data_IF_291786458323
#
_entry.id   IF_291786458323
#
_cell.length_a   1.000
_cell.length_b   1.000
_cell.length_c   1.000
_cell.angle_alpha   90.00
_cell.angle_beta   90.00
_cell.angle_gamma   90.00
#
_symmetry.space_group_name_H-M   'P 1'
#
loop_
_entity.id
_entity.type
_entity.pdbx_description
1 polymer ?
#
# COMPACT_ATOMS: atom_id res chain seq x y z
N UNK A 1 15.72 10.53 8.13
CA UNK A 1 14.89 11.10 7.52
C UNK A 1 13.75 9.93 7.21
N UNK A 2 12.94 9.54 7.70
CA UNK A 2 12.06 8.18 7.19
C UNK A 2 12.16 8.38 5.55
N UNK A 3 12.36 7.38 5.16
CA UNK A 3 12.05 7.53 3.60
C UNK A 3 10.55 7.43 3.37
N UNK A 4 9.71 8.30 2.58
CA UNK A 4 7.98 8.58 2.27
C UNK A 4 7.70 7.65 0.96
N UNK A 5 6.69 7.37 1.11
CA UNK A 5 6.35 6.78 -0.62
C UNK A 5 6.47 7.61 -1.84
N UNK A 6 6.33 7.06 -2.76
CA UNK A 6 6.55 8.14 -4.09
C UNK A 6 5.24 8.22 -4.46
N UNK A 7 4.51 6.75 -4.49
CA UNK A 7 2.86 7.17 -5.00
C UNK A 7 1.74 7.87 -4.40
N UNK A 8 0.91 8.55 -4.32
CA UNK A 8 -0.27 8.38 -3.50
C UNK A 8 -0.98 7.47 -3.66
N UNK A 9 -1.16 6.27 -2.39
CA UNK A 9 -2.16 4.77 -2.48
C UNK A 9 -3.44 5.28 -1.91
N UNK A 10 -4.92 4.70 -2.71
CA UNK A 10 -5.58 4.80 -1.67
C UNK A 10 -5.09 3.54 -0.45
N UNK A 11 -5.86 4.20 0.82
CA UNK A 11 -5.71 3.42 1.91
C UNK A 11 -4.18 3.58 2.59
N UNK A 12 -3.54 4.09 2.06
CA UNK A 12 -2.01 4.12 2.19
C UNK A 12 -1.93 5.18 4.04
N UNK A 13 -0.93 4.25 4.68
CA UNK A 13 -0.56 4.38 6.34
C UNK A 13 0.59 5.80 6.44
N UNK A 14 0.73 6.55 5.64
CA UNK A 14 1.40 7.87 5.57
C UNK A 14 1.18 8.30 6.97
N UNK A 15 0.43 8.77 7.41
CA UNK A 15 -0.51 9.98 8.29
C UNK A 15 -0.25 8.92 9.68
N UNK A 16 -0.40 7.58 9.63
CA UNK A 16 -0.10 6.51 10.83
C UNK A 16 0.90 5.81 10.82
N UNK A 17 1.83 5.71 10.37
CA UNK A 17 3.02 5.30 9.84
C UNK A 17 4.00 4.62 11.08
N UNK A 18 4.25 5.90 11.38
CA UNK A 18 5.16 6.14 13.18
C UNK A 18 4.31 5.70 13.87
N UNK A 19 2.74 5.70 14.32
CA UNK A 19 2.13 5.26 15.26
C UNK A 19 2.09 3.79 15.12
N UNK A 20 1.96 3.35 13.78
CA UNK A 20 1.62 1.61 13.13
C UNK A 20 2.82 1.48 13.88
N UNK A 21 4.20 1.77 13.53
CA UNK A 21 5.41 1.07 13.70
C UNK A 21 6.00 1.07 15.19
N UNK A 22 5.34 1.33 16.03
CA UNK A 22 4.98 1.15 17.69
C UNK A 22 4.34 0.13 17.74
N UNK A 23 3.95 -0.51 16.91
CA UNK A 23 2.99 -1.73 17.23
C UNK A 23 3.80 -3.12 17.01
N UNK A 24 4.91 -2.73 15.87
CA UNK A 24 5.71 -3.98 14.94
C UNK A 24 6.69 -4.22 16.30
N UNK A 25 6.59 -6.28 16.15
CA UNK A 25 7.50 -6.63 17.10
C UNK A 25 8.97 -6.65 17.05
N UNK A 26 9.31 -6.09 18.04
CA UNK A 26 11.15 -5.84 18.14
C UNK A 26 12.08 -6.63 17.51
N UNK A 27 11.71 -7.86 17.02
CA UNK A 27 12.93 -8.97 17.02
C UNK A 27 11.69 -9.35 15.37
N UNK A 28 11.47 -8.38 14.57
CA UNK A 28 10.88 -8.24 13.06
C UNK A 28 11.99 -8.89 12.22
N UNK A 29 13.02 -8.49 12.73
CA UNK A 29 14.53 -8.48 11.71
C UNK A 29 15.25 -9.73 11.64
N UNK A 30 14.58 -11.12 12.94
CA UNK A 30 14.99 -12.22 12.49
C UNK A 30 14.94 -13.12 11.60
N UNK A 31 13.41 -13.20 10.67
CA UNK A 31 12.83 -13.48 9.89
C UNK A 31 12.95 -12.15 8.62
N UNK A 32 11.79 -13.06 7.75
CA UNK A 32 11.65 -12.04 6.44
C UNK A 32 10.62 -10.84 6.32
N UNK A 33 10.83 -10.17 6.00
CA UNK A 33 9.32 -9.28 5.73
C UNK A 33 8.17 -9.32 5.01
N UNK A 34 7.01 -9.77 5.36
CA UNK A 34 6.41 -10.05 3.80
C UNK A 34 5.05 -8.57 4.61
N UNK A 35 4.77 -8.10 3.00
CA UNK A 35 3.22 -7.28 3.02
C UNK A 35 2.88 -7.65 1.57
N UNK A 36 2.03 -8.32 1.75
CA UNK A 36 1.24 -9.06 0.61
C UNK A 36 -0.08 -8.25 0.39
N UNK A 37 -0.38 -6.73 0.76
CA UNK A 37 -0.97 -5.73 0.58
C UNK A 37 -0.35 -4.75 0.42
N UNK A 38 0.58 -4.39 -0.49
CA UNK A 38 1.63 -3.48 -0.14
C UNK A 38 1.37 -2.58 -0.58
N UNK A 39 0.15 -1.98 -2.00
CA UNK A 39 0.12 -0.61 -2.03
C UNK A 39 1.14 0.72 -1.95
N UNK A 40 0.65 1.30 -1.45
CA UNK A 40 1.97 2.63 -0.90
C UNK A 40 3.27 2.13 -1.05
N UNK A 41 3.61 1.08 -0.35
CA UNK A 41 4.60 0.67 0.83
C UNK A 41 4.93 1.77 1.51
N UNK A 42 4.23 2.16 2.44
CA UNK A 42 4.34 2.80 3.81
C UNK A 42 5.03 2.11 4.81
N UNK A 43 4.27 1.02 5.13
CA UNK A 43 5.18 0.38 6.47
C UNK A 43 6.40 -0.15 5.87
N UNK A 44 6.74 -0.89 5.07
CA UNK A 44 8.24 -1.32 4.70
C UNK A 44 8.92 -0.38 4.22
N UNK A 45 8.69 0.91 3.97
CA UNK A 45 9.68 2.39 3.73
C UNK A 45 9.84 2.70 5.15
N UNK A 46 9.13 2.65 6.10
CA UNK A 46 9.32 3.15 7.26
C UNK A 46 9.84 2.36 8.50
N UNK A 47 10.15 0.64 8.22
CA UNK A 47 10.85 -0.10 9.03
C UNK A 47 12.21 -0.09 8.12
N UNK A 48 12.13 -0.44 6.87
CA UNK A 48 13.46 -0.42 6.09
C UNK A 48 13.97 -1.66 6.47
N UNK A 49 13.53 -3.05 6.35
CA UNK A 49 13.61 -4.40 6.71
C UNK A 49 15.11 -4.64 6.07
N UNK A 50 15.83 -5.33 6.68
CA UNK A 50 17.03 -6.10 5.80
C UNK A 50 16.82 -7.21 4.66
N UNK A 51 15.67 -7.71 4.82
CA UNK A 51 15.05 -8.57 4.02
C UNK A 51 13.48 -8.11 3.94
N UNK A 52 12.98 -8.45 2.73
CA UNK A 52 11.56 -8.27 2.48
C UNK A 52 10.92 -8.97 0.96
N UNK A 53 9.80 -9.67 1.03
CA UNK A 53 8.59 -10.02 -0.11
C UNK A 53 7.78 -9.04 0.04
N UNK A 54 7.38 -8.07 -0.66
CA UNK A 54 6.37 -7.20 -1.38
C UNK A 54 5.30 -7.86 -2.23
N UNK A 55 4.12 -7.77 -2.20
CA UNK A 55 3.55 -8.35 -3.31
C UNK A 55 2.10 -7.43 -3.03
N UNK A 56 1.37 -7.58 -4.48
CA UNK A 56 -0.04 -6.87 -4.47
C UNK A 56 -0.99 -7.67 -6.06
N UNK A 57 -2.17 -7.45 -5.74
CA UNK A 57 -2.32 -8.36 -6.98
C UNK A 57 -2.58 -7.38 -8.36
N UNK A 58 -2.24 -5.77 -8.12
CA UNK A 58 -2.38 -5.29 -9.01
C UNK A 58 -0.73 -4.65 -9.18
N UNK A 59 -0.67 -5.57 -10.99
CA UNK A 59 0.52 -6.17 -11.64
C UNK A 59 1.01 -4.37 -12.16
N UNK A 60 0.62 -3.26 -12.21
CA UNK A 60 1.23 -2.44 -12.95
C UNK A 60 1.83 -1.76 -11.35
N UNK A 61 0.88 -1.62 -10.36
CA UNK A 61 1.80 -1.30 -9.30
C UNK A 61 3.28 -2.06 -8.83
N UNK A 62 3.27 -3.13 -8.83
CA UNK A 62 4.43 -3.68 -8.96
C UNK A 62 5.35 -3.81 -10.00
N UNK A 63 5.03 -3.71 -11.24
CA UNK A 63 5.87 -3.15 -12.38
C UNK A 63 6.69 -1.64 -12.29
N UNK A 64 5.79 -0.81 -11.24
CA UNK A 64 6.01 0.20 -11.35
C UNK A 64 7.27 0.35 -10.33
N UNK A 65 7.27 -0.36 -9.12
CA UNK A 65 8.04 -0.44 -7.88
C UNK A 65 9.32 -1.21 -8.34
N UNK A 66 9.27 -2.49 -9.20
CA UNK A 66 10.47 -3.07 -9.89
C UNK A 66 11.27 -1.99 -10.89
N UNK A 67 10.41 -0.94 -11.46
CA UNK A 67 11.18 0.08 -12.90
C UNK A 67 12.27 1.09 -11.75
N UNK A 68 10.74 1.30 -10.74
CA UNK A 68 12.10 2.34 -9.73
C UNK A 68 12.91 1.79 -9.21
N UNK A 69 12.83 0.25 -8.53
CA UNK A 69 14.42 -0.13 -7.82
C UNK A 69 15.53 -0.53 -9.10
N UNK A 70 15.23 -0.79 -10.38
CA UNK A 70 16.23 -0.75 -11.34
C UNK A 70 16.34 -0.09 -12.01
N UNK A 71 15.60 0.93 -12.22
CA UNK A 71 16.05 2.01 -13.42
C UNK A 71 15.60 3.55 -12.83
N UNK A 72 16.09 4.15 -11.52
CA UNK A 72 15.32 5.34 -10.88
C UNK A 72 15.40 6.30 -11.67
N UNK A 73 17.08 6.45 -12.39
CA UNK A 73 17.09 7.90 -13.42
C UNK A 73 16.53 7.76 -14.60
N UNK A 74 16.11 6.62 -15.40
CA UNK A 74 15.59 6.65 -16.82
C UNK A 74 13.97 6.97 -16.16
N UNK A 75 13.01 6.53 -14.92
CA UNK A 75 12.29 6.63 -14.42
C UNK A 75 12.20 8.83 -14.39
N UNK A 76 13.22 9.17 -13.56
CA UNK A 76 13.34 10.22 -13.34
C UNK A 76 13.31 11.53 -14.84
N UNK A 77 13.89 10.97 -15.48
CA UNK A 77 13.93 11.49 -17.08
C UNK A 77 12.95 11.91 -17.80
N UNK A 78 12.16 10.37 -17.91
CA UNK A 78 10.59 10.40 -17.93
C UNK A 78 9.96 11.27 -17.72
N UNK A 79 9.49 11.54 -16.73
CA UNK A 79 8.58 12.07 -15.36
C UNK A 79 8.50 13.62 -16.10
N UNK A 80 10.17 13.91 -15.87
CA UNK A 80 9.88 15.18 -16.45
C UNK A 80 10.24 15.37 -17.65
N UNK A 81 10.00 14.72 -18.73
CA UNK A 81 9.81 14.96 -19.89
C UNK A 81 8.32 15.26 -19.75
N UNK A 82 6.87 14.47 -19.25
CA UNK A 82 6.42 14.85 -19.18
C UNK A 82 5.51 15.72 -18.69
N UNK A 83 6.24 16.31 -17.52
CA UNK A 83 6.25 17.78 -16.77
C UNK A 83 6.15 19.23 -17.57
N UNK A 84 7.36 18.94 -18.63
CA UNK A 84 7.38 20.05 -19.08
C UNK A 84 6.37 20.96 -19.67
N UNK A 85 5.27 20.20 -20.02
CA UNK A 85 4.44 20.48 -20.88
C UNK A 85 2.61 19.47 -20.35
N UNK A 86 3.12 19.81 -18.60
CA UNK A 86 1.89 19.60 -18.06
C UNK A 86 0.78 20.29 -18.29
N UNK A 87 -0.57 19.21 -18.59
CA UNK A 87 -1.66 20.14 -19.15
C UNK A 87 -2.87 19.41 -19.26
N UNK A 88 -3.75 19.43 -19.41
CA UNK A 88 -5.48 18.71 -19.32
C UNK A 88 -4.83 17.28 -20.56
N UNK A 89 -4.50 17.99 -21.75
CA UNK A 89 -4.23 18.05 -23.18
C UNK A 89 -2.81 16.63 -23.26
N UNK A 90 -1.94 17.08 -22.55
CA UNK A 90 -0.67 15.77 -22.31
C UNK A 90 -1.37 14.92 -21.21
N UNK A 91 -1.94 15.31 -20.25
CA UNK A 91 -2.37 14.47 -19.33
C UNK A 91 -3.27 13.17 -20.38
N UNK A 92 -4.38 13.42 -21.09
CA UNK A 92 -4.92 12.38 -21.18
C UNK A 92 -4.57 11.24 -22.62
N UNK A 93 -3.72 12.49 -23.20
CA UNK A 93 -2.11 12.00 -24.23
C UNK A 93 -1.66 10.55 -23.41
N UNK A 94 -0.76 10.89 -22.57
CA UNK A 94 -0.62 10.43 -22.07
C UNK A 94 -1.12 8.81 -21.38
N UNK A 95 -2.09 9.13 -20.86
CA UNK A 95 -3.34 8.21 -20.11
C UNK A 95 -4.15 7.16 -21.41
N UNK A 96 -3.96 7.86 -22.75
CA UNK A 96 -4.06 6.99 -24.06
C UNK A 96 -3.17 5.55 -23.98
N UNK A 97 -1.64 6.83 -24.16
CA UNK A 97 -0.28 5.58 -24.09
C UNK A 97 -0.11 4.80 -23.10
N UNK A 98 -0.38 5.25 -22.08
CA UNK A 98 -0.04 4.17 -20.90
C UNK A 98 -1.52 3.17 -20.96
N UNK A 99 -2.63 3.57 -21.44
CA UNK A 99 -3.55 1.86 -21.66
C UNK A 99 -3.14 1.09 -22.73
N UNK A 100 -2.70 1.68 -24.13
CA UNK A 100 -1.82 0.67 -25.05
C UNK A 100 -0.70 0.14 -24.97
N UNK A 101 0.19 0.74 -24.01
CA UNK A 101 1.43 0.39 -23.86
C UNK A 101 1.66 -0.81 -23.17
N UNK A 102 2.55 -2.15 -23.44
CA UNK A 102 2.95 -3.42 -22.60
C UNK A 102 3.63 -2.43 -21.51
N UNK A 103 3.77 -3.36 -20.39
CA UNK A 103 4.74 -3.22 -19.68
C UNK A 103 6.24 -2.85 -19.86
N UNK A 104 6.66 -1.68 -19.51
CA UNK A 104 7.86 -1.14 -20.43
C UNK A 104 8.34 0.20 -18.99
N UNK A 105 9.49 0.38 -18.94
CA UNK A 105 10.30 1.59 -18.16
C UNK A 105 9.40 2.42 -18.20
N UNK A 106 9.06 3.16 -19.88
CA UNK A 106 8.16 4.50 -20.14
C UNK A 106 7.15 3.97 -19.13
N UNK A 107 6.38 3.19 -19.15
CA UNK A 107 4.77 2.59 -18.49
C UNK A 107 4.90 2.73 -17.61
N UNK A 108 5.75 2.53 -16.53
CA UNK A 108 6.19 2.88 -15.35
C UNK A 108 5.95 4.07 -14.86
N UNK A 109 6.94 5.07 -15.67
CA UNK A 109 7.11 6.44 -15.33
C UNK A 109 5.74 6.99 -15.75
N UNK A 110 4.88 6.44 -16.58
CA UNK A 110 3.62 7.22 -16.73
C UNK A 110 2.82 6.91 -15.60
N UNK A 111 2.44 5.65 -15.43
CA UNK A 111 1.75 5.17 -14.42
C UNK A 111 2.23 6.46 -12.79
N UNK A 112 3.48 6.69 -12.74
CA UNK A 112 3.95 7.94 -11.08
C UNK A 112 3.40 8.79 -12.02
N UNK A 113 3.29 9.82 -13.15
CA UNK A 113 3.21 10.68 -13.78
C UNK A 113 1.24 10.82 -13.73
N UNK A 114 0.65 9.96 -14.48
CA UNK A 114 -0.89 9.67 -13.97
C UNK A 114 -1.15 10.04 -12.35
N UNK A 115 -0.41 9.23 -11.68
CA UNK A 115 -1.11 9.16 -10.15
C UNK A 115 -0.65 10.69 -9.43
N UNK A 116 0.45 11.35 -9.91
CA UNK A 116 0.74 12.39 -9.14
C UNK A 116 -0.62 13.53 -9.28
N UNK A 117 -1.04 13.41 -11.21
CA UNK A 117 -1.92 14.52 -11.92
C UNK A 117 -3.44 14.01 -11.94
N UNK A 118 -3.28 12.90 -11.44
CA UNK A 118 -4.94 12.73 -11.77
C UNK A 118 -5.59 12.90 -10.55
N UNK A 119 -7.23 12.68 -10.66
CA UNK A 119 -7.91 13.32 -9.36
C UNK A 119 -8.23 12.25 -7.73
N UNK A 120 -7.21 12.85 -7.08
CA UNK A 120 -6.88 11.89 -5.69
C UNK A 120 -5.91 11.37 -6.03
N UNK A 121 -4.93 10.95 -7.15
CA UNK A 121 -3.99 10.03 -7.50
C UNK A 121 -4.45 8.98 -6.98
N UNK A 122 -5.58 8.13 -7.25
CA UNK A 122 -5.65 6.84 -7.17
C UNK A 122 -5.72 5.87 -8.34
N UNK A 123 -5.92 4.77 -8.28
CA UNK A 123 -5.91 3.92 -9.31
C UNK A 123 -6.82 3.39 -9.70
N UNK A 124 -7.71 3.13 -10.77
CA UNK A 124 -8.94 2.71 -11.07
C UNK A 124 -8.88 2.45 -12.78
N UNK A 125 -9.40 1.14 -12.75
CA UNK A 125 -9.24 0.56 -14.73
C UNK A 125 -10.93 0.34 -14.69
N UNK A 126 -11.00 0.49 -15.85
CA UNK A 126 -12.61 0.17 -16.67
C UNK A 126 -12.69 -1.41 -16.25
N UNK A 127 -13.98 -1.95 -17.09
CA UNK A 127 -14.12 -3.23 -17.08
C UNK A 127 -13.05 -4.10 -17.73
N UNK A 128 -12.37 -3.60 -19.06
CA UNK A 128 -11.57 -3.43 -20.28
C UNK A 128 -9.92 -3.96 -18.94
N UNK A 129 -10.02 -3.08 -17.82
CA UNK A 129 -8.37 -3.08 -17.39
C UNK A 129 -8.42 -1.94 -17.84
N UNK A 130 -8.92 -0.75 -18.61
CA UNK A 130 -8.08 0.53 -18.73
C UNK A 130 -8.00 1.47 -18.02
N UNK A 131 -6.85 2.44 -17.47
CA UNK A 131 -6.68 3.26 -16.26
C UNK A 131 -7.76 4.49 -17.23
N UNK A 132 -8.94 5.07 -16.16
CA UNK A 132 -10.06 5.38 -16.53
C UNK A 132 -10.40 6.60 -15.44
N UNK A 133 -8.88 7.09 -14.66
CA UNK A 133 -8.98 8.25 -13.67
C UNK A 133 -9.43 9.76 -14.18
N UNK A 134 -10.04 10.32 -14.06
CA UNK A 134 -9.99 12.00 -14.46
C UNK A 134 -8.65 12.94 -14.15
N UNK A 135 -8.00 13.59 -14.94
CA UNK A 135 -6.72 14.51 -14.74
C UNK A 135 -7.87 15.75 -13.24
N UNK A 136 -6.76 15.50 -12.35
CA UNK A 136 -6.95 16.42 -11.34
C UNK A 136 -6.90 17.93 -10.93
N UNK A 137 -6.19 18.53 -11.68
CA UNK A 137 -6.18 20.21 -11.97
C UNK A 137 -5.68 20.45 -10.84
N UNK A 138 -4.71 19.64 -10.30
CA UNK A 138 -3.38 19.87 -9.24
C UNK A 138 -2.59 21.15 -9.58
N UNK A 139 -2.46 21.83 -9.23
CA UNK A 139 -1.37 23.32 -8.84
C UNK A 139 -0.27 22.28 -8.43
N UNK A 140 0.95 22.24 -9.55
CA UNK A 140 2.17 21.84 -8.63
C UNK A 140 2.50 20.49 -8.40
N UNK A 141 2.14 19.63 -9.44
CA UNK A 141 2.44 18.11 -9.16
C UNK A 141 3.53 17.81 -8.19
N UNK A 142 3.10 16.93 -7.04
CA UNK A 142 4.62 17.17 -6.57
C UNK A 142 5.04 15.44 -6.72
N UNK A 143 6.18 15.76 -8.05
CA UNK A 143 6.84 14.39 -8.50
C UNK A 143 7.86 14.13 -7.79
N UNK A 144 8.53 12.97 -7.88
CA UNK A 144 9.60 12.12 -6.98
C UNK A 144 10.75 13.40 -7.81
N UNK A 145 11.68 13.41 -6.89
CA UNK A 145 13.34 13.80 -7.48
C UNK A 145 14.20 12.59 -7.52
N UNK A 146 15.09 12.98 -8.14
CA UNK A 146 16.32 11.85 -8.68
C UNK A 146 16.34 11.40 -6.87
N UNK A 147 16.90 12.16 -6.22
CA UNK A 147 17.51 12.11 -5.02
C UNK A 147 16.64 11.16 -4.26
N UNK A 148 15.19 11.05 -4.14
CA UNK A 148 13.67 10.71 -3.55
C UNK A 148 13.68 9.12 -4.18
N UNK A 149 14.48 9.40 -5.43
CA UNK A 149 14.08 7.60 -6.10
C UNK A 149 15.48 6.31 -6.27
N UNK A 150 16.35 7.76 -6.25
CA UNK A 150 17.60 6.91 -5.81
C UNK A 150 17.28 6.15 -4.22
N UNK A 151 17.07 6.52 -3.21
CA UNK A 151 16.84 6.31 -2.05
C UNK A 151 15.83 5.08 -1.85
N UNK A 152 14.27 5.24 -2.62
CA UNK A 152 14.04 4.51 -2.89
C UNK A 152 14.02 3.10 -3.90
N UNK A 153 15.03 3.27 -4.37
CA UNK A 153 15.74 2.31 -4.95
C UNK A 153 16.98 1.21 -3.95
N UNK A 154 17.83 2.05 -3.37
CA UNK A 154 18.13 1.80 -2.63
C UNK A 154 17.56 0.56 -1.47
N UNK A 155 16.50 1.05 -0.88
CA UNK A 155 15.44 0.47 0.10
C UNK A 155 15.00 -1.22 -0.39
N UNK A 156 14.44 -0.73 -2.11
CA UNK A 156 14.15 -1.80 -2.39
C UNK A 156 15.09 -2.82 -2.93
N UNK A 157 16.52 -2.60 -2.96
CA UNK A 157 17.31 -3.30 -3.66
C UNK A 157 17.73 -5.34 -3.20
N UNK A 158 17.39 -4.96 -2.00
CA UNK A 158 17.27 -6.10 -1.73
C UNK A 158 15.75 -6.69 -0.82
N UNK A 159 14.73 -6.45 -1.62
CA UNK A 159 13.53 -6.76 -1.79
C UNK A 159 12.89 -7.61 -3.00
N UNK A 160 12.39 -8.93 -2.59
CA UNK A 160 11.46 -9.35 -3.43
C UNK A 160 10.08 -8.88 -4.39
N UNK A 161 9.71 -8.75 -5.03
CA UNK A 161 8.28 -7.89 -5.49
C UNK A 161 7.78 -8.72 -6.33
N UNK A 162 6.50 -9.10 -6.11
CA UNK A 162 5.32 -10.32 -6.90
C UNK A 162 4.42 -9.13 -6.90
N UNK A 163 4.06 -9.82 -8.12
CA UNK A 163 2.12 -9.99 -8.22
C UNK A 163 1.75 -10.80 -8.18
N UNK A 164 1.47 -11.50 -6.77
CA UNK A 164 0.55 -12.27 -6.46
C UNK A 164 -0.35 -11.80 -5.31
N UNK A 165 -1.53 -12.82 -5.04
CA UNK A 165 -2.46 -12.88 -3.69
C UNK A 165 -1.47 -12.81 -2.46
N UNK A 166 -1.86 -13.07 -1.26
CA UNK A 166 -1.70 -13.34 0.06
C UNK A 166 -1.62 -14.62 0.07
N UNK A 167 -2.31 -15.50 -0.68
CA UNK A 167 -2.65 -17.02 -0.63
C UNK A 167 -1.48 -17.51 -1.08
N UNK A 168 -1.04 -17.05 -2.06
CA UNK A 168 0.06 -17.71 -3.05
C UNK A 168 1.41 -17.63 -2.37
N UNK A 169 1.78 -16.56 -1.49
CA UNK A 169 3.05 -16.52 -0.75
C UNK A 169 3.18 -17.56 0.78
N UNK A 170 2.22 -17.97 1.27
CA UNK A 170 1.76 -18.69 2.13
C UNK A 170 3.25 -20.08 2.40
N UNK A 171 3.49 -20.63 1.27
CA UNK A 171 4.53 -21.96 0.81
C UNK A 171 5.44 -21.32 0.90
N UNK A 172 5.62 -20.13 0.67
CA UNK A 172 7.58 -19.59 1.04
C UNK A 172 7.61 -19.07 2.73
N UNK A 173 6.44 -18.91 3.20
CA UNK A 173 6.65 -18.42 4.51
C UNK A 173 7.34 -19.60 5.57
N UNK A 174 8.64 -19.02 6.54
CA UNK A 174 9.33 -19.77 7.24
C UNK A 174 9.08 -19.16 8.64
N UNK A 175 9.08 -19.98 9.90
CA UNK A 175 9.47 -19.55 10.66
C UNK A 175 10.10 -18.07 11.49
N UNK A 176 9.62 -17.50 11.99
CA UNK A 176 10.08 -16.00 12.51
C UNK A 176 9.68 -14.92 11.56
N UNK A 177 9.32 -15.11 10.44
CA UNK A 177 8.71 -14.18 9.42
C UNK A 177 7.98 -13.71 10.24
N UNK A 178 8.02 -12.18 9.61
CA UNK A 178 6.67 -10.86 9.93
C UNK A 178 5.96 -10.28 9.32
N UNK A 179 4.81 -11.00 8.80
CA UNK A 179 3.92 -10.24 8.25
C UNK A 179 3.23 -9.40 8.65
N UNK A 180 2.78 -8.60 7.66
CA UNK A 180 2.09 -7.52 8.11
C UNK A 180 1.01 -7.38 6.61
N UNK A 181 -0.40 -7.34 7.54
CA UNK A 181 -1.54 -7.06 6.44
C UNK A 181 -2.35 -6.19 6.73
N UNK A 182 -2.68 -5.32 5.29
CA UNK A 182 -3.27 -4.20 5.29
C UNK A 182 -4.37 -4.32 4.44
N UNK A 183 -5.04 -5.38 3.88
CA UNK A 183 -6.15 -5.93 3.13
C UNK A 183 -6.93 -3.88 3.17
N UNK A 184 -7.90 -4.45 1.66
CA UNK A 184 -8.89 -3.33 1.56
C UNK A 184 -10.04 -3.63 2.60
N UNK A 185 -10.66 -2.39 3.05
CA UNK A 185 -11.63 -2.51 4.74
C UNK A 185 -12.46 -2.49 4.06
N UNK A 186 -13.85 -3.00 5.01
CA UNK A 186 -15.23 -3.16 4.93
C UNK A 186 -15.73 -1.95 4.82
N UNK A 187 -17.13 -1.85 3.96
CA UNK A 187 -17.46 -0.39 4.06
C UNK A 187 -17.80 -0.08 5.43
N UNK A 188 -17.61 1.19 6.25
CA UNK A 188 -17.98 0.95 7.27
C UNK A 188 -19.30 1.39 7.65
N UNK A 189 -20.61 1.84 6.58
CA UNK A 189 -21.52 2.08 7.05
C UNK A 189 -22.94 1.68 6.22
N UNK A 190 -22.00 0.19 5.33
CA UNK A 190 -22.94 0.14 3.90
C UNK A 190 -23.02 1.19 3.07
N UNK A 191 -22.24 1.59 3.15
CA UNK A 191 -22.11 3.31 1.54
C UNK A 191 -20.63 2.84 1.08
N UNK A 192 -20.88 2.44 -0.06
CA UNK A 192 -20.29 1.75 -0.98
C UNK A 192 -18.87 2.98 -1.53
N UNK A 193 -17.59 3.32 -0.99
CA UNK A 193 -16.91 4.33 -1.14
C UNK A 193 -15.50 3.75 -1.59
N UNK A 194 -15.09 2.83 -1.57
CA UNK A 194 -14.19 1.58 -1.45
C UNK A 194 -14.07 1.05 -2.24
N UNK A 195 -15.10 -0.07 -2.98
CA UNK A 195 -15.55 -1.07 -3.32
C UNK A 195 -15.43 -1.26 -4.73
N UNK A 196 -14.63 0.16 -5.47
CA UNK A 196 -14.04 0.09 -6.77
C UNK A 196 -13.03 0.38 -7.07
N UNK A 197 -11.93 -0.36 -6.38
CA UNK A 197 -10.85 -0.36 -6.71
C UNK A 197 -9.82 -1.67 -7.13
N UNK A 198 -10.82 -2.81 -7.53
CA UNK A 198 -10.33 -4.14 -7.95
C UNK A 198 -11.34 -4.54 -8.56
N UNK A 199 -10.88 -5.44 -10.11
CA UNK A 199 -12.10 -6.31 -10.62
C UNK A 199 -13.02 -7.48 -9.95
N UNK A 200 -12.12 -7.71 -8.98
CA UNK A 200 -12.71 -8.31 -7.87
C UNK A 200 -13.42 -7.78 -6.56
N UNK A 201 -14.63 -7.49 -6.26
CA UNK A 201 -14.94 -6.98 -4.78
C UNK A 201 -14.44 -7.69 -3.51
N UNK A 202 -13.28 -6.67 -2.66
CA UNK A 202 -12.69 -7.25 -1.64
C UNK A 202 -13.71 -7.69 -0.33
N UNK A 203 -14.54 -8.29 -0.36
CA UNK A 203 -16.01 -8.35 0.50
C UNK A 203 -15.94 -8.94 1.97
N UNK A 204 -16.75 -9.35 2.75
CA UNK A 204 -16.64 -10.48 3.58
C UNK A 204 -15.96 -11.55 3.83
N UNK A 205 -15.99 -12.48 2.50
CA UNK A 205 -15.35 -13.68 2.23
C UNK A 205 -13.51 -13.29 2.27
N UNK A 206 -13.69 -12.62 1.76
CA UNK A 206 -12.17 -12.01 1.75
C UNK A 206 -11.45 -12.01 2.58
N UNK A 207 -12.00 -11.03 3.93
CA UNK A 207 -12.03 -10.75 5.19
C UNK A 207 -11.47 -11.98 5.70
N UNK A 208 -12.52 -12.65 5.64
CA UNK A 208 -12.52 -14.52 6.28
C UNK A 208 -11.22 -14.91 5.92
N UNK A 209 -11.14 -15.13 4.50
CA UNK A 209 -9.85 -15.52 3.97
C UNK A 209 -8.63 -15.25 4.44
N UNK A 210 -8.49 -13.74 4.47
CA UNK A 210 -7.29 -13.25 5.35
C UNK A 210 -7.29 -13.53 6.95
N UNK A 211 -8.06 -13.88 7.77
CA UNK A 211 -8.22 -14.17 9.25
C UNK A 211 -8.00 -15.65 8.56
N UNK A 212 -8.25 -16.54 7.93
CA UNK A 212 -8.05 -17.70 7.74
C UNK A 212 -6.13 -17.48 7.92
N UNK A 213 -6.09 -17.43 6.87
CA UNK A 213 -4.40 -17.31 6.26
C UNK A 213 -3.89 -16.81 7.43
N UNK A 214 -3.92 -15.48 8.21
CA UNK A 214 -3.14 -15.21 9.54
C UNK A 214 -2.92 -16.32 10.64
N UNK A 215 -4.19 -16.85 10.78
CA UNK A 215 -4.32 -17.93 11.83
C UNK A 215 -3.52 -19.40 11.71
N UNK A 216 -3.54 -19.63 10.13
CA UNK A 216 -2.32 -21.02 9.90
C UNK A 216 -1.18 -20.30 10.34
N UNK A 217 -0.41 -19.14 10.19
CA UNK A 217 0.85 -18.32 10.49
C UNK A 217 1.10 -18.71 12.29
N UNK A 218 0.59 -18.94 12.82
CA UNK A 218 0.40 -18.57 14.26
C UNK A 218 1.17 -20.24 14.61
N UNK A 219 0.33 -21.23 13.82
CA UNK A 219 0.97 -22.50 13.97
C UNK A 219 2.47 -22.87 13.52
N UNK A 220 3.13 -21.87 12.58
CA UNK A 220 4.01 -21.40 12.02
C UNK A 220 5.22 -20.59 12.90
N UNK A 221 4.86 -20.52 14.27
CA UNK A 221 5.70 -19.50 14.82
C UNK A 221 6.03 -18.07 13.94
N UNK A 222 5.08 -17.69 13.58
CA UNK A 222 5.40 -16.79 12.77
C UNK A 222 4.58 -15.71 13.41
N UNK A 223 4.80 -13.73 13.37
CA UNK A 223 4.29 -13.05 13.69
C UNK A 223 3.87 -12.14 12.71
N UNK A 224 2.64 -12.20 13.19
CA UNK A 224 1.10 -11.13 12.07
C UNK A 224 0.68 -9.77 12.92
N UNK A 225 0.85 -8.41 12.04
CA UNK A 225 0.17 -7.56 12.16
C UNK A 225 -1.32 -7.66 11.85
N UNK A 226 -2.02 -6.80 11.51
CA UNK A 226 -3.16 -6.91 10.82
C UNK A 226 -3.46 -5.20 11.03
N UNK A 227 -3.54 -4.28 9.78
CA UNK A 227 -4.48 -3.03 9.99
C UNK A 227 -5.59 -3.16 9.53
N UNK A 228 -6.68 -2.87 10.17
CA UNK A 228 -7.99 -2.93 9.29
C UNK A 228 -9.31 -1.78 10.14
N UNK A 229 -10.73 -2.34 9.72
CA UNK A 229 -11.66 -1.62 10.22
C UNK A 229 -12.21 -1.13 11.46
N UNK A 230 -12.54 -0.50 12.37
CA UNK A 230 -13.31 -1.10 13.87
C UNK A 230 -14.56 -1.16 13.58
N UNK A 231 -14.99 -2.49 13.19
CA UNK A 231 -16.37 -3.18 13.16
C UNK A 231 -16.50 -4.22 13.77
N UNK A 232 -17.89 -4.26 14.21
CA UNK A 232 -18.32 -5.72 15.18
C UNK A 232 -17.78 -7.15 14.27
N UNK A 233 -17.90 -7.10 13.32
CA UNK A 233 -17.86 -8.64 12.10
C UNK A 233 -16.21 -8.62 12.41
N UNK A 234 -15.10 -7.40 12.00
CA UNK A 234 -13.51 -7.52 11.96
C UNK A 234 -13.45 -7.97 14.01
N UNK A 235 -14.16 -7.59 14.20
CA UNK A 235 -13.24 -8.06 15.66
C UNK A 235 -13.89 -9.35 15.87
N UNK A 236 -15.14 -9.99 15.54
CA UNK A 236 -15.49 -11.08 15.87
C UNK A 236 -14.16 -12.28 14.91
N UNK A 237 -14.03 -12.13 14.05
CA UNK A 237 -12.64 -12.55 13.43
C UNK A 237 -11.60 -12.82 14.38
N UNK A 238 -11.08 -11.57 14.60
CA UNK A 238 -9.80 -11.78 15.50
C UNK A 238 -9.88 -11.65 16.93
N UNK A 239 -11.50 -12.17 17.48
CA UNK A 239 -11.60 -12.30 19.03
C UNK A 239 -10.88 -13.04 19.90
N UNK A 240 -9.97 -13.57 19.20
CA UNK A 240 -8.71 -14.39 20.13
C UNK A 240 -7.44 -13.68 19.97
N UNK A 241 -7.24 -12.33 19.06
CA UNK A 241 -6.08 -11.84 19.35
C UNK A 241 -5.99 -10.88 19.86
N UNK A 242 -4.86 -10.00 20.30
CA UNK A 242 -4.77 -8.68 20.95
C UNK A 242 -5.25 -7.76 19.88
N UNK A 243 -6.12 -7.10 20.15
CA UNK A 243 -6.65 -6.02 19.46
C UNK A 243 -6.33 -4.83 19.86
N UNK A 244 -5.65 -3.79 19.18
CA UNK A 244 -5.62 -2.22 19.98
C UNK A 244 -6.27 -1.47 19.44
N UNK A 245 -7.08 0.04 19.22
CA UNK A 245 -7.72 1.38 18.63
C UNK A 245 -6.40 2.19 18.42
N UNK A 246 -5.89 2.21 17.29
CA UNK A 246 -5.54 3.14 17.18
C UNK A 246 -6.52 4.93 16.02
N UNK A 247 -6.72 5.54 16.97
CA UNK A 247 -7.66 6.46 16.13
C UNK A 247 -6.72 7.41 14.95
N UNK A 248 -7.79 7.55 13.86
CA UNK A 248 -6.86 7.84 12.66
C UNK A 248 -7.94 8.74 12.28
N UNK A 249 -7.99 9.92 11.44
CA UNK A 249 -8.58 10.92 10.79
C UNK A 249 -8.38 10.62 9.40
N UNK A 250 -9.47 10.87 8.81
CA UNK A 250 -9.65 10.18 7.55
C UNK A 250 -11.24 11.37 6.69
N UNK A 251 -10.59 11.75 5.52
CA UNK A 251 -11.20 12.37 4.63
C UNK A 251 -12.43 11.16 3.97
N UNK A 252 -14.16 11.97 4.06
CA UNK A 252 -14.66 10.47 3.74
C UNK A 252 -15.36 11.23 3.33
N UNK A 253 -15.43 12.40 2.45
CA UNK A 253 -16.08 12.72 1.33
C UNK A 253 -15.02 14.36 0.87
N UNK A 254 -15.62 14.86 -0.85
CA UNK A 254 -14.84 15.78 -1.04
C UNK A 254 -15.11 17.48 -0.49
N UNK A 255 -16.54 17.00 0.71
CA UNK A 255 -16.86 18.06 1.13
C UNK A 255 -16.12 17.60 2.74
N UNK A 256 -14.85 18.83 2.58
CA UNK A 256 -13.92 19.18 4.01
C UNK A 256 -14.29 18.68 5.71
N UNK A 257 -15.41 17.64 5.87
CA UNK A 257 -15.43 16.59 7.43
C UNK A 257 -14.64 16.05 7.67
N UNK A 258 -13.31 16.58 8.37
CA UNK A 258 -12.52 15.60 9.24
C UNK A 258 -13.64 15.20 10.03
N UNK A 259 -13.09 13.51 9.93
CA UNK A 259 -13.46 11.98 11.17
C UNK A 259 -12.84 11.57 11.46
N UNK A 260 -12.89 11.51 13.05
CA UNK A 260 -11.92 10.44 13.88
C UNK A 260 -12.68 9.15 13.31
N UNK A 261 -12.26 8.29 13.03
CA UNK A 261 -11.92 6.89 12.69
C UNK A 261 -11.31 6.13 13.53
N UNK A 262 -11.79 5.12 13.78
CA UNK A 262 -10.82 4.26 14.53
C UNK A 262 -10.61 2.76 13.77
N UNK A 263 -9.47 2.61 13.37
CA UNK A 263 -8.52 1.61 12.72
C UNK A 263 -8.03 0.58 14.00
N UNK A 264 -8.46 -0.84 13.55
CA UNK A 264 -8.00 -1.65 14.53
C UNK A 264 -6.62 -2.25 14.50
N UNK A 265 -5.31 -2.06 15.53
CA UNK A 265 -4.38 -2.76 15.03
C UNK A 265 -4.34 -4.52 16.16
N UNK A 266 -4.31 -5.55 14.54
CA UNK A 266 -4.37 -6.21 15.79
C UNK A 266 -3.35 -7.72 15.51
N UNK A 267 -2.57 -8.35 16.45
CA UNK A 267 -1.23 -9.05 16.91
C UNK A 267 -1.69 -10.08 17.52
N UNK A 268 -0.90 -11.42 16.84
CA UNK A 268 -0.73 -12.96 17.77
C UNK A 268 0.39 -12.99 18.31
N UNK A 269 0.67 -11.71 18.75
CA UNK A 269 1.83 -11.27 19.99
C UNK A 269 1.49 -9.92 20.56
N UNK A 270 2.03 -10.26 21.99
CA UNK A 270 1.74 -8.96 23.29
C UNK A 270 2.80 -7.50 22.51
N UNK A 271 2.34 -6.73 22.93
CA UNK A 271 3.02 -5.44 22.56
C UNK A 271 3.53 -5.10 23.61
N UNK A 272 4.72 -5.25 24.22
CA UNK A 272 5.07 -4.43 24.98
C UNK A 272 5.23 -2.76 24.96
N UNK A 273 4.33 -1.68 24.90
CA UNK A 273 4.17 -0.13 25.05
C UNK A 273 5.00 0.56 26.37
N UNK A 274 6.47 0.97 25.88
CA UNK A 274 6.74 1.67 27.01
C UNK A 274 5.39 2.76 27.31
N UNK A 275 4.93 2.78 28.99
CA UNK A 275 4.40 3.40 29.80
C UNK A 275 5.92 4.22 29.91
N UNK A 276 5.29 5.92 29.08
CA UNK A 276 5.65 6.62 29.38
C UNK A 276 5.73 7.78 30.94
N UNK A 277 6.12 7.24 31.75
CA UNK A 277 5.67 7.23 33.16
C UNK A 277 6.10 9.25 32.98
N UNK A 278 5.27 9.75 33.02
CA UNK A 278 5.17 11.39 33.48
C UNK A 278 6.11 11.63 34.15
#
# INVERSE_FOLDING_TARGET
MKLTTFLRWAGGKVNSVDRLSSFVPKDYYEGTYWEPFLGGGSMFFALSPPHAVLSDLNSHLIHCFKMVRDYPEIIYNYIREFSKSDSEATYYKIRMEYNKSKPTIKQAAQFIYLNKTSYNGIFRVNRNGEYNVPYGRKENPAFPSLEHLGRISTALKKTELRTSSFEDIEKDIKRRDFIYLDPPYPPLNGTSYFTHYTKERFGGNEQIKVSDFANRLIDMDCRVMISNADTPFIRNLYKSWNIRILPVTRWITCKSKRHKVNELIITNYWIFLKIKLR
#
